data_IF_671265316096
#
_entry.id   IF_671265316096
#
_cell.length_a   1.000
_cell.length_b   1.000
_cell.length_c   1.000
_cell.angle_alpha   90.00
_cell.angle_beta   90.00
_cell.angle_gamma   90.00
#
_symmetry.space_group_name_H-M   'P 1'
#
loop_
_entity.id
_entity.type
_entity.pdbx_description
1 polymer ?
#
# COMPACT_ATOMS: atom_id res chain seq x y z
N UNK A 1 3.71 10.83 -1.08
CA UNK A 1 3.18 9.38 -1.59
C UNK A 1 4.07 9.16 -2.28
N UNK A 2 4.42 9.83 -3.14
CA UNK A 2 5.33 8.97 -4.38
C UNK A 2 6.64 8.75 -3.96
N UNK A 3 7.25 9.49 -2.88
CA UNK A 3 8.42 9.23 -2.50
C UNK A 3 8.16 8.14 -1.42
N UNK A 4 7.09 7.18 -0.59
CA UNK A 4 7.16 5.96 0.25
C UNK A 4 7.24 5.09 -0.59
N UNK A 5 6.42 5.48 -2.04
CA UNK A 5 6.50 4.23 -2.96
C UNK A 5 7.63 3.34 -3.62
N UNK A 6 8.37 5.06 -4.15
CA UNK A 6 10.36 4.39 -3.82
C UNK A 6 11.01 3.60 -2.66
N UNK A 7 10.49 3.62 -1.37
CA UNK A 7 10.94 2.78 -0.59
C UNK A 7 11.39 1.21 -0.68
N UNK A 8 9.63 0.84 -0.98
CA UNK A 8 9.62 -0.87 -1.21
C UNK A 8 9.99 -1.12 -2.92
N UNK A 9 10.60 -0.23 -3.83
CA UNK A 9 10.47 -0.80 -5.02
C UNK A 9 9.71 -1.22 -5.55
N UNK A 10 8.59 -1.26 -5.36
CA UNK A 10 7.12 -2.09 -5.92
C UNK A 10 6.91 -1.09 -7.43
N UNK A 11 6.19 -1.77 -7.89
CA UNK A 11 5.21 -1.15 -9.43
C UNK A 11 3.86 -1.18 -8.55
N UNK A 12 3.91 0.38 -7.78
CA UNK A 12 2.14 0.35 -8.39
C UNK A 12 1.36 0.98 -9.25
N UNK A 13 0.43 0.66 -9.76
CA UNK A 13 -0.69 0.02 -11.07
C UNK A 13 -1.77 0.92 -10.19
N UNK A 14 -3.25 1.10 -11.35
CA UNK A 14 -4.07 1.61 -10.94
C UNK A 14 -4.65 2.33 -9.94
N UNK A 15 -3.86 3.28 -10.11
CA UNK A 15 -3.54 4.37 -8.47
C UNK A 15 -5.33 5.22 -9.31
N UNK A 16 -5.82 4.99 -8.37
CA UNK A 16 -7.37 5.90 -8.14
C UNK A 16 -6.57 6.87 -6.41
N UNK A 17 -7.24 8.00 -6.76
CA UNK A 17 -7.10 8.96 -5.79
C UNK A 17 -8.54 9.97 -5.49
N UNK A 18 -9.23 9.57 -4.48
CA UNK A 18 -10.34 10.11 -4.16
C UNK A 18 -10.55 11.30 -2.76
N UNK A 19 -10.40 12.07 -3.03
CA UNK A 19 -10.03 12.98 -1.87
C UNK A 19 -8.88 12.59 -1.14
N UNK A 20 -9.80 11.87 0.35
CA UNK A 20 -7.93 12.07 1.37
C UNK A 20 -8.10 10.28 1.38
N UNK A 21 -8.94 9.80 0.14
CA UNK A 21 -7.99 8.13 0.11
C UNK A 21 -7.42 7.84 -1.27
N UNK A 22 -6.55 7.25 -1.00
CA UNK A 22 -5.87 6.46 -2.48
C UNK A 22 -5.82 4.69 -2.33
N UNK A 23 -6.49 4.23 -3.60
CA UNK A 23 -6.65 3.05 -3.31
C UNK A 23 -5.50 2.64 -4.76
N UNK A 24 -5.10 1.75 -4.93
CA UNK A 24 -3.60 1.28 -5.81
C UNK A 24 -3.70 -0.22 -5.97
N UNK A 25 -3.00 -0.88 -6.48
CA UNK A 25 -2.68 -2.13 -6.59
C UNK A 25 -1.02 -2.58 -7.20
N UNK A 26 -0.41 -3.59 -6.21
CA UNK A 26 0.91 -4.01 -6.36
C UNK A 26 0.53 -4.99 -6.70
N UNK A 27 1.36 -5.54 -8.23
CA UNK A 27 0.88 -7.20 -9.20
C UNK A 27 1.62 -8.14 -8.35
N UNK A 28 3.21 -8.00 -7.73
CA UNK A 28 4.00 -8.90 -7.20
C UNK A 28 4.60 -7.95 -6.10
N UNK A 29 4.46 -8.25 -4.43
CA UNK A 29 5.42 -8.38 -3.34
C UNK A 29 5.36 -9.16 -2.80
N UNK A 30 6.71 -9.57 -1.98
CA UNK A 30 6.38 -10.18 -0.40
C UNK A 30 5.43 -9.94 0.58
N UNK A 31 4.99 -10.50 0.62
CA UNK A 31 4.28 -10.52 2.12
C UNK A 31 4.78 -9.93 3.35
N UNK A 32 5.98 -10.25 3.62
CA UNK A 32 6.54 -9.61 4.74
C UNK A 32 7.61 -8.36 4.49
N UNK A 33 7.64 -8.09 3.36
CA UNK A 33 8.27 -6.60 2.96
C UNK A 33 7.24 -5.87 2.82
N UNK A 34 5.79 -5.60 2.25
CA UNK A 34 4.39 -5.14 2.03
C UNK A 34 3.70 -4.97 3.95
N UNK A 35 4.16 -5.83 4.59
CA UNK A 35 3.61 -5.85 6.16
C UNK A 35 4.57 -4.30 6.78
N UNK A 36 5.96 -4.81 6.53
CA UNK A 36 6.88 -3.53 7.04
C UNK A 36 6.88 -2.24 6.47
N UNK A 37 6.51 -2.37 5.11
CA UNK A 37 6.04 -0.68 4.61
C UNK A 37 4.94 -0.53 4.96
N UNK A 38 3.84 -1.62 5.06
CA UNK A 38 2.69 -0.83 5.82
C UNK A 38 2.50 -0.12 7.62
N UNK A 39 2.96 -0.80 7.81
CA UNK A 39 4.05 -0.18 9.41
C UNK A 39 4.69 1.25 9.13
N UNK A 40 5.50 1.29 8.70
CA UNK A 40 6.52 2.53 7.85
C UNK A 40 4.98 3.43 7.51
N UNK A 41 4.30 3.48 6.69
CA UNK A 41 2.89 3.93 6.80
C UNK A 41 2.41 4.61 7.42
N UNK A 42 1.77 3.78 8.29
CA UNK A 42 1.35 3.94 9.41
C UNK A 42 2.09 4.44 10.47
N UNK A 43 3.14 4.42 10.55
CA UNK A 43 4.06 5.78 11.42
C UNK A 43 3.67 7.16 10.92
N UNK A 44 3.46 7.22 9.53
CA UNK A 44 3.47 8.74 8.97
C UNK A 44 2.05 9.29 9.65
N UNK A 45 2.21 10.52 10.10
CA UNK A 45 1.06 11.23 11.38
C UNK A 45 -0.13 11.28 9.75
N UNK A 46 -1.26 10.80 10.36
CA UNK A 46 -2.51 10.57 9.61
C UNK A 46 -2.71 9.83 8.42
N UNK A 47 -1.90 8.90 8.06
CA UNK A 47 -2.27 7.90 7.31
C UNK A 47 -2.92 6.60 7.65
N UNK A 48 -3.51 6.05 7.16
CA UNK A 48 -4.06 4.71 7.52
C UNK A 48 -4.72 3.79 6.65
N UNK A 49 -4.92 2.57 6.69
CA UNK A 49 -4.58 1.72 5.90
C UNK A 49 -6.71 1.42 6.93
N UNK A 50 -7.02 1.26 5.62
CA UNK A 50 -8.74 1.07 5.07
C UNK A 50 -9.14 -0.50 4.47
N UNK A 51 -8.33 -0.69 3.82
CA UNK A 51 -8.66 -1.92 3.08
C UNK A 51 -7.42 -2.37 2.45
N UNK A 52 -7.16 -3.77 2.84
CA UNK A 52 -6.05 -4.44 1.50
C UNK A 52 -6.60 -5.18 1.42
N UNK A 53 -6.39 -6.07 0.45
CA UNK A 53 -6.99 -7.53 -0.47
C UNK A 53 -5.44 -8.05 -0.69
N UNK A 54 -5.45 -9.09 -0.49
CA UNK A 54 -4.40 -9.83 -0.77
C UNK A 54 -4.55 -11.34 -1.94
N UNK A 55 -3.86 -11.55 -2.67
CA UNK A 55 -4.08 -12.55 -3.74
C UNK A 55 -2.65 -13.19 -3.76
N UNK A 56 -2.55 -13.99 -3.57
CA UNK A 56 -1.60 -15.11 -3.43
C UNK A 56 -0.99 -15.24 -4.85
N UNK A 57 0.02 -15.43 -5.44
CA UNK A 57 0.38 -15.40 -6.74
C UNK A 57 1.53 -16.56 -6.72
N UNK A 58 1.95 -16.66 -5.53
CA UNK A 58 2.82 -17.93 -5.76
C UNK A 58 3.08 -18.84 -4.30
N UNK A 59 3.96 -19.82 -3.93
CA UNK A 59 3.97 -20.77 -2.84
C UNK A 59 4.82 -19.75 -1.60
N UNK A 60 6.13 -19.04 -2.79
CA UNK A 60 6.94 -18.51 -2.13
C UNK A 60 6.72 -17.14 -1.32
N UNK A 61 5.53 -17.11 -0.86
CA UNK A 61 4.88 -15.93 0.14
C UNK A 61 5.26 -14.53 -0.66
N UNK A 62 4.87 -14.67 -2.57
CA UNK A 62 4.51 -13.73 -3.03
C UNK A 62 2.96 -13.27 -3.23
N UNK A 63 2.49 -11.81 -2.99
CA UNK A 63 0.84 -11.70 -3.25
C UNK A 63 1.34 -10.65 -3.98
N UNK A 64 -0.19 -10.49 -4.57
CA UNK A 64 -0.66 -9.34 -5.81
C UNK A 64 -1.53 -8.68 -4.08
N UNK A 65 -1.56 -7.78 -4.42
CA UNK A 65 -2.25 -6.60 -3.07
C UNK A 65 -2.76 -5.36 -4.27
N UNK A 66 -4.85 -5.60 -3.41
CA UNK A 66 -5.29 -4.26 -3.78
C UNK A 66 -5.13 -3.17 -2.60
N UNK A 67 -4.80 -2.16 -2.01
CA UNK A 67 -4.49 -1.59 -1.45
C UNK A 67 -5.67 -0.15 -1.20
N UNK A 68 -6.66 0.42 0.03
CA UNK A 68 -6.75 1.36 0.20
C UNK A 68 -6.44 2.23 1.28
N UNK A 69 -5.64 3.21 1.29
CA UNK A 69 -5.44 3.92 2.15
C UNK A 69 -6.39 5.33 2.20
N UNK A 70 -6.37 5.60 3.75
CA UNK A 70 -6.83 6.96 3.71
C UNK A 70 -6.09 8.04 4.60
N UNK A 71 -6.10 9.30 5.00
CA UNK A 71 -5.26 10.46 5.64
C UNK A 71 -6.26 11.62 6.24
N UNK A 72 -6.17 11.63 7.18
CA UNK A 72 -6.92 13.23 7.81
C UNK A 72 -6.41 13.98 6.96
N UNK A 73 -6.78 15.15 6.45
CA UNK A 73 -6.75 16.56 6.41
C UNK A 73 -6.36 17.05 7.66
N UNK A 74 -5.18 17.41 7.35
CA UNK A 74 -4.16 18.17 8.34
C UNK A 74 -4.92 19.83 8.59
N UNK A 75 -5.34 20.02 9.23
CA UNK A 75 -6.43 21.17 9.31
C UNK A 75 -5.48 22.47 9.50
#
# INVERSE_FOLDING_TARGET
MEESAKEIHVALSNIQQDGQTLTFNIDRVNVYELKNWLREVNLTTGVRLEKMDLTPVDHLSDVKAQIKLSWAKVA
#
